data_IF_134492979474
#
_entry.id   IF_134492979474
#
_cell.length_a   1.000
_cell.length_b   1.000
_cell.length_c   1.000
_cell.angle_alpha   90.00
_cell.angle_beta   90.00
_cell.angle_gamma   90.00
#
_symmetry.space_group_name_H-M   'P 1'
#
loop_
_entity.id
_entity.type
_entity.pdbx_description
1 polymer ?
#
# COMPACT_ATOMS: atom_id res chain seq x y z
N UNK A 1 1.64 12.10 5.11
CA UNK A 1 1.80 10.89 5.72
C UNK A 1 2.39 9.55 5.21
N UNK A 2 2.71 8.68 5.60
CA UNK A 2 3.80 7.34 4.41
C UNK A 2 2.87 6.34 4.35
N UNK A 3 3.23 5.78 3.69
CA UNK A 3 2.49 4.25 3.28
C UNK A 3 1.85 3.42 4.24
N UNK A 4 2.46 3.32 5.08
CA UNK A 4 2.30 2.20 6.28
C UNK A 4 1.28 3.19 7.02
N UNK A 5 1.45 4.40 7.80
CA UNK A 5 -0.04 5.29 7.85
C UNK A 5 -0.75 5.37 7.29
N UNK A 6 -1.18 5.68 6.15
CA UNK A 6 -2.43 5.31 4.79
C UNK A 6 -3.01 3.91 5.08
N UNK A 7 -2.29 3.06 5.48
CA UNK A 7 -2.24 1.82 5.05
C UNK A 7 -3.57 1.50 6.71
N UNK A 8 -2.82 1.84 7.58
CA UNK A 8 -3.34 1.44 9.03
C UNK A 8 -4.51 2.40 9.04
N UNK A 9 -4.41 3.43 9.32
CA UNK A 9 -5.58 4.47 9.00
C UNK A 9 -6.92 3.88 7.92
N UNK A 10 -6.50 2.89 6.76
CA UNK A 10 -7.47 2.38 6.21
C UNK A 10 -8.09 1.40 6.34
N UNK A 11 -7.15 0.37 7.47
CA UNK A 11 -7.41 -0.84 7.60
C UNK A 11 -8.34 -0.28 8.82
N UNK A 12 -8.29 0.59 9.69
CA UNK A 12 -8.96 1.22 10.88
C UNK A 12 -10.41 1.94 10.67
N UNK A 13 -10.55 2.68 9.53
CA UNK A 13 -11.51 3.38 9.71
C UNK A 13 -12.81 2.09 8.80
N UNK A 14 -12.26 0.91 7.64
CA UNK A 14 -13.28 0.60 7.46
C UNK A 14 -13.38 -0.78 8.54
N UNK A 15 -12.63 -0.68 10.20
CA UNK A 15 -13.43 -1.89 10.62
C UNK A 15 -13.11 -2.97 10.39
N UNK A 16 -11.92 -2.95 9.69
CA UNK A 16 -11.45 -4.92 8.97
C UNK A 16 -10.38 -5.14 9.41
N UNK A 17 -10.02 -6.22 9.67
CA UNK A 17 -9.23 -7.03 10.49
C UNK A 17 -8.44 -7.28 9.00
N UNK A 18 -6.95 -7.32 9.49
CA UNK A 18 -5.67 -8.02 8.67
C UNK A 18 -6.33 -8.99 7.96
N UNK A 19 -6.40 -10.22 8.57
CA UNK A 19 -7.33 -11.29 8.30
C UNK A 19 -8.24 -11.29 6.89
N UNK A 20 -9.08 -10.69 7.50
CA UNK A 20 -10.37 -10.00 6.33
C UNK A 20 -9.49 -9.02 4.98
N UNK A 21 -8.41 -8.54 4.98
CA UNK A 21 -8.28 -7.55 4.18
C UNK A 21 -7.27 -8.62 3.01
N UNK A 22 -6.67 -9.43 3.73
CA UNK A 22 -5.62 -11.00 3.44
C UNK A 22 -6.72 -11.63 2.49
N UNK A 23 -7.96 -11.84 2.90
CA UNK A 23 -9.43 -12.89 2.40
C UNK A 23 -9.71 -12.00 1.36
N UNK A 24 -9.75 -10.61 0.97
CA UNK A 24 -10.34 -9.67 -0.06
C UNK A 24 -9.36 -9.60 -1.22
N UNK A 25 -7.92 -9.87 -0.83
CA UNK A 25 -6.47 -9.99 -1.67
C UNK A 25 -7.29 -10.90 -2.39
N UNK A 26 -7.18 -12.27 -1.62
CA UNK A 26 -6.91 -13.17 -2.35
C UNK A 26 -8.21 -13.54 -3.51
N UNK A 27 -9.92 -12.89 -3.41
CA UNK A 27 -10.41 -12.84 -4.04
C UNK A 27 -10.00 -11.96 -5.41
N UNK A 28 -9.26 -11.58 -5.55
CA UNK A 28 -8.26 -11.22 -6.50
C UNK A 28 -7.49 -11.65 -6.95
N UNK A 29 -7.10 -12.93 -6.67
CA UNK A 29 -5.46 -13.52 -6.80
C UNK A 29 -4.70 -13.20 -6.59
N UNK A 30 -4.54 -12.11 -5.60
CA UNK A 30 -3.30 -11.65 -4.47
C UNK A 30 -3.51 -12.30 -3.01
N UNK A 31 -2.77 -13.26 -3.03
CA UNK A 31 -2.81 -13.89 -1.85
C UNK A 31 -1.45 -13.43 -1.32
N UNK A 32 -1.83 -12.29 -0.43
CA UNK A 32 -0.74 -11.83 0.51
C UNK A 32 -1.53 -12.50 2.05
N UNK A 33 -0.38 -13.20 2.73
CA UNK A 33 0.17 -13.46 4.26
C UNK A 33 -0.48 -12.42 5.18
N UNK A 34 -0.91 -12.49 6.53
CA UNK A 34 -1.75 -11.57 7.06
C UNK A 34 -0.59 -11.08 7.76
N UNK A 35 0.63 -11.42 8.41
CA UNK A 35 1.87 -11.56 8.79
C UNK A 35 2.62 -10.55 7.70
N UNK A 36 2.48 -10.53 6.14
CA UNK A 36 3.13 -9.53 5.24
C UNK A 36 2.24 -8.56 5.71
N UNK A 37 0.79 -8.29 5.54
CA UNK A 37 0.06 -7.30 5.42
C UNK A 37 0.30 -6.32 6.77
N UNK A 38 1.06 -7.25 8.16
CA UNK A 38 1.13 -6.70 9.38
C UNK A 38 2.31 -5.89 9.09
N UNK A 39 3.47 -6.20 8.66
CA UNK A 39 4.83 -5.75 8.52
C UNK A 39 4.19 -4.29 7.91
N UNK A 40 4.04 -4.65 6.59
CA UNK A 40 3.49 -3.59 5.68
C UNK A 40 2.55 -2.26 6.36
N UNK A 41 1.87 -2.47 7.28
CA UNK A 41 0.94 -1.76 7.74
C UNK A 41 2.15 -0.91 9.38
N UNK A 42 2.91 -2.03 9.38
CA UNK A 42 4.14 -1.50 10.69
C UNK A 42 5.01 -0.99 10.19
N UNK A 43 5.13 -0.81 9.17
CA UNK A 43 6.52 0.03 8.06
C UNK A 43 7.59 -0.75 8.26
N UNK A 44 7.85 -2.19 8.53
CA UNK A 44 8.39 -3.14 8.37
C UNK A 44 8.99 -3.36 7.49
N UNK A 45 8.43 -3.29 6.33
CA UNK A 45 8.77 -3.65 4.90
C UNK A 45 8.31 -2.85 4.11
N UNK A 46 9.23 -2.53 3.03
CA UNK A 46 9.01 -1.86 2.19
C UNK A 46 7.41 -1.83 1.12
N UNK A 47 6.67 -0.81 1.00
CA UNK A 47 5.66 -0.80 0.03
C UNK A 47 5.14 -2.14 -0.58
N UNK A 48 4.29 -2.72 -1.02
CA UNK A 48 3.77 -3.44 -1.56
C UNK A 48 4.04 -3.40 -3.07
N UNK A 49 4.25 -4.46 -4.19
CA UNK A 49 3.68 -4.17 -5.59
C UNK A 49 2.73 -3.31 -5.64
N UNK A 50 3.00 -2.61 -7.39
CA UNK A 50 1.87 -1.77 -7.10
C UNK A 50 0.68 -2.10 -7.66
N UNK A 51 0.14 -3.57 -8.29
CA UNK A 51 -1.11 -4.57 -8.37
C UNK A 51 -1.77 -4.47 -7.11
N UNK A 52 -0.80 -4.50 -5.68
CA UNK A 52 -1.43 -4.91 -4.40
C UNK A 52 -1.81 -3.64 -4.04
N UNK A 53 -0.75 -2.67 -4.00
CA UNK A 53 -1.54 -1.05 -3.86
C UNK A 53 -2.81 -0.87 -4.19
N UNK A 54 -2.69 -1.12 -5.61
CA UNK A 54 -4.36 -1.19 -6.11
C UNK A 54 -5.20 -1.82 -5.78
N UNK A 55 -5.26 -2.85 -5.43
CA UNK A 55 -6.02 -3.42 -4.98
C UNK A 55 -6.38 -3.20 -3.19
N UNK A 56 -5.34 -2.84 -2.71
CA UNK A 56 -5.79 -2.48 -1.47
C UNK A 56 -6.05 -0.94 -0.96
N UNK A 57 -5.90 -0.23 -1.92
CA UNK A 57 -6.82 1.26 -1.96
C UNK A 57 -8.53 0.65 -2.18
N UNK A 58 -8.49 -0.10 -3.54
CA UNK A 58 -9.91 -0.25 -3.74
C UNK A 58 -10.73 -0.71 -2.05
N UNK A 59 -10.02 -2.16 -1.84
CA UNK A 59 -10.27 -2.37 -0.18
C UNK A 59 -11.18 -1.83 0.82
N UNK A 60 -9.89 -0.65 0.84
CA UNK A 60 -9.66 0.42 2.03
C UNK A 60 -10.45 1.28 1.56
N UNK A 61 -10.46 1.80 0.35
CA UNK A 61 -11.28 2.90 -0.24
C UNK A 61 -10.52 4.16 0.26
N UNK A 62 -9.23 3.84 -0.19
CA UNK A 62 -7.97 4.76 0.08
C UNK A 62 -8.26 5.16 -1.68
N UNK A 63 -7.68 7.33 -1.17
CA UNK A 63 -7.09 7.34 -2.36
C UNK A 63 -5.89 6.70 -3.53
N UNK A 64 -6.37 5.98 -4.27
CA UNK A 64 -5.64 5.02 -5.27
C UNK A 64 -3.85 5.86 -5.47
N UNK A 65 -4.11 7.29 -5.86
CA UNK A 65 -2.99 7.96 -7.03
C UNK A 65 -2.22 8.03 -5.53
N UNK A 66 -2.74 8.59 -4.35
CA UNK A 66 -2.12 9.43 -3.28
C UNK A 66 -1.25 8.21 -2.41
N UNK A 67 -1.69 7.11 -1.88
CA UNK A 67 -1.48 5.99 -1.94
C UNK A 67 -0.13 5.23 -2.80
N UNK A 68 -0.30 5.09 -3.97
CA UNK A 68 0.47 4.68 -4.87
C UNK A 68 2.05 5.57 -4.84
N UNK A 69 1.90 7.43 -5.08
CA UNK A 69 2.73 7.97 -4.92
C UNK A 69 2.98 8.00 -3.54
N UNK A 70 3.09 7.84 -2.33
CA UNK A 70 3.88 7.19 -0.77
C UNK A 70 4.65 6.11 -1.23
N UNK A 71 3.78 4.98 -1.67
CA UNK A 71 5.07 3.39 -1.79
C UNK A 71 5.81 4.30 -2.50
N UNK A 72 5.82 4.75 -3.92
CA UNK A 72 6.73 5.06 -4.99
C UNK A 72 8.02 6.23 -4.11
N UNK A 73 7.78 6.80 -3.47
CA UNK A 73 8.15 7.86 -2.53
C UNK A 73 8.95 7.13 -1.72
N UNK A 74 9.20 6.12 -1.12
CA UNK A 74 9.44 5.26 0.14
C UNK A 74 10.39 3.95 -0.94
N UNK A 75 10.11 3.92 -1.61
CA UNK A 75 10.32 2.80 -2.78
C UNK A 75 11.97 2.98 -3.42
N UNK A 76 11.70 3.71 -4.10
CA UNK A 76 12.34 4.97 -4.73
C UNK A 76 13.64 6.14 -4.66
N UNK A 77 14.99 5.84 -4.37
CA UNK A 77 16.15 6.74 -4.25
C UNK A 77 15.42 8.24 -4.66
N UNK A 78 15.61 9.55 -3.90
CA UNK A 78 15.21 10.78 -4.51
C UNK A 78 15.65 11.34 -5.65
N UNK A 79 16.62 11.13 -6.04
CA UNK A 79 17.68 11.11 -7.29
C UNK A 79 16.59 10.56 -8.35
N UNK A 80 16.32 9.51 -8.61
CA UNK A 80 15.58 8.72 -9.87
C UNK A 80 14.00 10.00 -9.41
N UNK A 81 13.93 10.34 -8.56
CA UNK A 81 12.34 11.23 -8.58
C UNK A 81 12.35 12.36 -9.12
N UNK A 82 13.47 13.04 -8.81
CA UNK A 82 14.31 14.26 -9.82
C UNK A 82 13.97 14.18 -11.07
N UNK A 83 14.61 12.94 -11.77
CA UNK A 83 14.64 12.85 -12.96
C UNK A 83 13.63 12.91 -13.79
N UNK A 84 12.61 12.12 -12.95
CA UNK A 84 11.30 11.73 -13.47
C UNK A 84 10.66 12.85 -13.58
N UNK A 85 10.62 13.85 -12.66
CA UNK A 85 9.86 15.19 -12.89
C UNK A 85 10.68 16.06 -13.50
N UNK A 86 11.59 16.08 -14.24
CA UNK A 86 12.43 17.03 -15.12
C UNK A 86 12.51 16.56 -16.35
N UNK A 87 11.96 15.21 -16.75
CA UNK A 87 11.61 14.37 -17.88
C UNK A 87 10.17 14.70 -18.49
N UNK A 88 9.26 15.39 -17.81
CA UNK A 88 8.09 15.79 -18.00
C UNK A 88 7.34 17.05 -18.26
#
# INVERSE_FOLDING_TARGET
MNYASMLKSGIERNKISLMQVSFRLAKKDLCIDKAVLSKLQNGKLPPAKDEVNIALAEILGLDAIRFRLAAVRETIPEELIKLIKEAG
#
